data_IF_105246236265
#
_entry.id   IF_105246236265
#
_cell.length_a   1.000
_cell.length_b   1.000
_cell.length_c   1.000
_cell.angle_alpha   90.00
_cell.angle_beta   90.00
_cell.angle_gamma   90.00
#
_symmetry.space_group_name_H-M   'P 1'
#
loop_
_entity.id
_entity.type
_entity.pdbx_description
1 polymer ?
#
# COMPACT_ATOMS: atom_id res chain seq x y z
N UNK A 1 58.85 24.29 -16.22
CA UNK A 1 59.03 23.62 -14.82
C UNK A 1 57.82 22.90 -14.26
N UNK A 2 57.01 21.48 -13.86
CA UNK A 2 56.27 21.20 -13.21
C UNK A 2 56.42 20.80 -11.98
N UNK A 3 56.26 20.16 -11.27
CA UNK A 3 56.82 19.98 -9.71
C UNK A 3 55.96 18.99 -9.78
N UNK A 4 56.34 17.50 -9.86
CA UNK A 4 56.24 16.15 -9.79
C UNK A 4 55.52 15.86 -8.41
N UNK A 5 54.90 16.45 -7.71
CA UNK A 5 54.65 15.92 -6.30
C UNK A 5 54.17 14.15 -6.27
N UNK A 6 55.51 14.35 -5.54
CA UNK A 6 55.49 12.50 -5.23
C UNK A 6 54.68 12.40 -3.89
N UNK A 7 53.81 11.62 -3.94
CA UNK A 7 52.94 10.98 -2.80
C UNK A 7 53.73 10.28 -1.86
N UNK A 8 54.33 11.08 -0.48
CA UNK A 8 55.37 10.42 0.43
C UNK A 8 54.62 8.54 1.06
N UNK A 9 55.12 7.67 1.65
CA UNK A 9 54.78 6.61 1.21
C UNK A 9 53.91 6.85 3.00
N UNK A 10 54.04 7.68 3.62
CA UNK A 10 52.84 7.71 4.95
C UNK A 10 51.78 8.27 4.65
N UNK A 11 52.05 8.78 3.75
CA UNK A 11 50.69 9.30 2.98
C UNK A 11 49.60 8.89 1.72
N UNK A 12 50.21 7.62 1.22
CA UNK A 12 50.01 6.91 0.39
C UNK A 12 49.40 5.42 1.65
N UNK A 13 49.76 5.57 2.50
CA UNK A 13 49.53 4.80 3.55
C UNK A 13 47.94 5.29 3.98
N UNK A 14 48.22 6.52 4.80
CA UNK A 14 46.94 7.12 5.16
C UNK A 14 45.84 7.30 4.22
N UNK A 15 45.97 7.39 3.39
CA UNK A 15 44.64 7.47 2.01
C UNK A 15 44.59 6.07 2.14
N UNK A 16 45.29 4.84 1.88
CA UNK A 16 44.74 4.03 1.69
C UNK A 16 44.12 3.31 3.01
N UNK A 17 44.39 3.27 4.30
CA UNK A 17 43.50 3.42 5.87
C UNK A 17 42.36 3.95 5.63
N UNK A 18 42.18 5.45 5.29
CA UNK A 18 41.49 5.93 5.38
C UNK A 18 39.92 5.14 4.40
N UNK A 19 40.36 5.28 3.21
CA UNK A 19 39.51 4.96 2.01
C UNK A 19 39.00 3.34 2.20
N UNK A 20 39.72 2.53 2.92
CA UNK A 20 39.55 1.21 3.37
C UNK A 20 38.60 1.02 4.48
N UNK A 21 39.01 1.39 5.75
CA UNK A 21 38.02 2.28 6.71
C UNK A 21 36.55 2.50 5.91
N UNK A 22 36.46 3.89 5.21
CA UNK A 22 35.46 4.16 5.14
C UNK A 22 34.39 3.06 4.16
N UNK A 23 35.31 2.12 3.17
CA UNK A 23 34.77 1.63 2.37
C UNK A 23 34.33 0.11 2.89
N UNK A 24 34.87 -0.40 4.40
CA UNK A 24 34.47 -1.31 5.59
C UNK A 24 32.90 -1.24 5.86
N UNK A 25 33.48 0.49 6.51
CA UNK A 25 31.85 1.00 7.28
C UNK A 25 30.81 1.39 6.31
N UNK A 26 31.11 1.92 5.09
CA UNK A 26 29.92 1.81 4.10
C UNK A 26 29.18 0.12 3.95
N UNK A 27 30.34 -0.63 3.87
CA UNK A 27 29.97 -2.16 3.04
C UNK A 27 29.43 -2.89 4.58
N UNK A 28 29.68 -2.55 5.86
CA UNK A 28 29.09 -2.91 7.03
C UNK A 28 27.51 -2.08 7.49
N UNK A 29 27.72 -1.24 7.66
CA UNK A 29 26.60 -0.12 7.61
C UNK A 29 25.15 -0.55 6.40
N UNK A 30 25.55 -0.74 4.96
CA UNK A 30 24.71 -0.77 3.86
C UNK A 30 23.65 -2.11 4.72
N UNK A 31 24.17 -3.10 4.51
CA UNK A 31 23.28 -4.21 5.19
C UNK A 31 22.06 -4.11 6.16
N UNK A 32 22.60 -3.34 7.18
CA UNK A 32 21.35 -2.76 8.54
C UNK A 32 20.71 -2.03 7.78
N UNK A 33 21.60 -0.71 7.10
CA UNK A 33 20.24 0.35 6.92
C UNK A 33 19.61 -0.68 5.94
N UNK A 34 20.12 -1.44 5.20
CA UNK A 34 18.67 -1.97 3.95
C UNK A 34 17.30 -2.87 4.83
N UNK A 35 18.13 -3.23 5.97
CA UNK A 35 17.09 -4.67 6.82
C UNK A 35 15.89 -3.44 7.76
N UNK A 36 16.91 -2.13 7.89
CA UNK A 36 16.03 -1.84 8.49
C UNK A 36 15.21 -0.37 8.33
N UNK A 37 15.50 -0.44 6.88
CA UNK A 37 14.72 0.53 5.62
C UNK A 37 14.70 -0.49 4.47
N UNK A 38 13.71 -1.37 4.30
CA UNK A 38 13.52 -1.94 2.83
C UNK A 38 13.25 -1.42 1.84
N UNK A 39 13.45 -1.36 0.69
CA UNK A 39 13.31 -0.71 -0.69
C UNK A 39 11.54 -1.20 -0.31
N UNK A 40 10.68 -0.23 -1.27
CA UNK A 40 9.24 -0.63 -1.61
C UNK A 40 9.46 -1.94 -2.17
N UNK A 41 8.79 -2.75 -1.72
CA UNK A 41 8.70 -4.05 -2.40
C UNK A 41 8.11 -3.73 -3.62
N UNK A 42 8.26 -4.16 -5.18
CA UNK A 42 7.70 -4.43 -6.14
C UNK A 42 6.18 -4.63 -6.22
N UNK A 43 4.69 -4.32 -5.25
CA UNK A 43 3.39 -4.91 -5.16
C UNK A 43 3.50 -5.62 -6.92
N UNK A 44 3.22 -6.99 -6.67
CA UNK A 44 2.82 -7.80 -7.32
C UNK A 44 1.87 -7.24 -8.30
N UNK A 45 2.22 -7.28 -9.35
CA UNK A 45 0.93 -7.06 -10.69
C UNK A 45 0.18 -7.52 -11.24
N UNK A 46 -0.87 -7.56 -10.06
CA UNK A 46 -2.00 -8.67 -9.77
C UNK A 46 -2.59 -6.97 -9.85
N UNK A 47 -3.10 -6.95 -11.31
CA UNK A 47 -3.98 -5.70 -11.37
C UNK A 47 -5.38 -5.53 -11.70
N UNK A 48 -5.81 -7.39 -11.87
CA UNK A 48 -7.15 -8.03 -11.41
C UNK A 48 -7.13 -9.15 -10.39
N UNK A 49 -8.54 -9.33 -9.98
CA UNK A 49 -8.75 -10.38 -9.22
C UNK A 49 -10.56 -10.28 -8.90
N UNK A 50 -10.02 -11.57 -9.45
CA UNK A 50 -12.17 -12.10 -9.44
C UNK A 50 -12.41 -11.80 -7.24
N UNK A 51 -13.12 -10.84 -7.34
CA UNK A 51 -13.58 -10.55 -5.65
C UNK A 51 -14.72 -11.56 -5.54
N UNK A 52 -15.60 -11.77 -6.32
CA UNK A 52 -17.03 -12.50 -5.92
C UNK A 52 -17.34 -13.40 -7.56
N UNK A 53 -18.52 -13.90 -7.07
CA UNK A 53 -19.48 -14.23 -8.44
C UNK A 53 -20.69 -13.53 -7.83
N UNK A 54 -21.51 -13.08 -9.34
CA UNK A 54 -22.74 -12.48 -9.43
C UNK A 54 -23.56 -13.57 -8.36
N UNK A 55 -24.28 -12.43 -7.77
CA UNK A 55 -25.43 -13.24 -7.02
C UNK A 55 -24.78 -13.84 -5.42
N UNK A 56 -23.18 -14.00 -5.50
CA UNK A 56 -22.97 -14.16 -4.10
C UNK A 56 -23.05 -13.10 -2.91
N UNK A 57 -23.44 -12.09 -3.41
CA UNK A 57 -23.30 -10.33 -2.69
C UNK A 57 -24.90 -9.59 -3.10
N UNK A 58 -25.37 -10.14 -1.64
CA UNK A 58 -26.94 -9.69 -1.76
C UNK A 58 -27.03 -7.84 -1.69
N UNK A 59 -27.85 -8.01 -1.94
CA UNK A 59 -28.50 -5.97 -2.44
C UNK A 59 -28.13 -5.39 -0.84
N UNK A 60 -27.37 -4.66 -0.86
CA UNK A 60 -27.03 -3.76 0.54
C UNK A 60 -26.04 -4.59 1.83
N UNK A 61 -25.31 -5.68 1.20
CA UNK A 61 -24.72 -6.07 1.95
C UNK A 61 -22.66 -5.78 1.46
N UNK A 62 -21.60 -6.46 1.99
CA UNK A 62 -20.05 -6.20 1.20
C UNK A 62 -19.44 -7.32 1.94
N UNK A 63 -18.45 -7.93 0.76
CA UNK A 63 -17.19 -8.56 1.36
C UNK A 63 -15.88 -8.18 1.33
N UNK A 64 -15.48 -8.51 1.81
CA UNK A 64 -13.91 -8.80 2.23
C UNK A 64 -13.28 -9.54 1.38
N UNK A 65 -12.32 -9.52 0.32
CA UNK A 65 -11.48 -10.09 -0.42
C UNK A 65 -10.28 -9.58 -0.57
N UNK A 66 -8.91 -10.66 -0.55
CA UNK A 66 -7.96 -10.62 -0.57
C UNK A 66 -7.68 -9.88 -2.29
N UNK A 67 -6.68 -8.60 -1.70
CA UNK A 67 -5.94 -8.06 -3.29
C UNK A 67 -4.70 -7.91 -2.87
N UNK A 68 -3.80 -8.42 -3.61
CA UNK A 68 -2.49 -8.95 -3.31
C UNK A 68 -2.27 -9.29 -2.00
N UNK A 69 -1.19 -8.24 -1.27
CA UNK A 69 -0.88 -8.45 -0.07
C UNK A 69 -1.96 -7.68 1.01
N UNK A 70 -2.79 -6.85 0.82
CA UNK A 70 -3.58 -5.75 1.28
C UNK A 70 -5.44 -6.25 1.31
N UNK A 71 -6.16 -6.48 2.00
CA UNK A 71 -7.82 -6.38 2.05
C UNK A 71 -8.45 -5.40 1.23
N UNK A 72 -8.89 -5.98 0.03
CA UNK A 72 -10.36 -5.00 -0.54
C UNK A 72 -11.71 -5.02 -0.16
N UNK A 73 -12.51 -4.13 -0.40
CA UNK A 73 -14.00 -4.14 0.23
C UNK A 73 -14.90 -3.90 -0.94
N UNK A 74 -15.97 -5.55 -1.24
CA UNK A 74 -16.72 -4.95 -2.47
C UNK A 74 -17.97 -4.91 -1.67
N UNK A 75 -18.45 -3.81 -2.20
CA UNK A 75 -20.08 -3.54 -1.34
C UNK A 75 -20.70 -3.43 -2.49
N UNK A 76 -22.25 -3.92 -2.68
CA UNK A 76 -23.29 -3.91 -3.22
C UNK A 76 -23.94 -2.67 -2.29
N UNK A 77 -24.15 -1.71 -2.81
CA UNK A 77 -24.72 -0.68 -2.33
C UNK A 77 -26.31 -0.47 -2.17
N UNK A 78 -27.03 -0.18 -1.40
CA UNK A 78 -28.74 -0.17 -1.28
C UNK A 78 -29.33 0.15 -2.85
N UNK A 79 -28.73 0.51 -3.56
CA UNK A 79 -29.40 1.16 -4.80
C UNK A 79 -28.95 -0.57 -6.37
N UNK A 80 -27.79 -1.25 -5.69
CA UNK A 80 -27.66 -2.29 -6.35
C UNK A 80 -26.49 -2.15 -7.18
N UNK A 81 -25.96 -0.99 -7.22
CA UNK A 81 -24.51 -0.49 -7.66
C UNK A 81 -23.17 -1.14 -7.17
N UNK A 82 -22.01 -2.36 -7.66
CA UNK A 82 -21.18 -2.33 -7.19
C UNK A 82 -20.20 -1.77 -7.12
N UNK A 83 -19.31 -1.17 -5.76
CA UNK A 83 -18.11 -0.59 -5.41
C UNK A 83 -17.25 -1.20 -4.87
N UNK A 84 -16.18 -0.99 -5.24
CA UNK A 84 -14.89 -1.45 -4.13
C UNK A 84 -14.12 -0.52 -3.73
N UNK A 85 -13.37 -0.77 -3.09
CA UNK A 85 -12.08 -0.01 -2.38
C UNK A 85 -11.23 -0.82 -1.82
N UNK A 86 -10.20 -0.30 -1.66
CA UNK A 86 -9.04 -0.87 -0.36
C UNK A 86 -10.00 -1.02 0.70
N UNK A 87 -9.81 -1.70 1.58
CA UNK A 87 -10.46 -2.48 2.78
C UNK A 87 -9.74 -1.90 4.08
N UNK A 88 -8.61 -1.25 3.82
CA UNK A 88 -7.49 -0.43 4.85
C UNK A 88 -7.80 1.00 4.94
N UNK A 89 -8.02 1.34 6.53
CA UNK A 89 -8.55 2.72 6.73
C UNK A 89 -7.18 3.53 6.78
N UNK A 90 -7.31 4.58 5.92
CA UNK A 90 -6.09 5.60 5.59
C UNK A 90 -5.51 6.81 7.19
N UNK A 91 -6.07 6.78 8.00
CA UNK A 91 -4.96 6.37 9.57
C UNK A 91 -4.12 5.98 9.56
N UNK A 92 -4.35 4.51 10.03
CA UNK A 92 -3.33 3.90 10.28
C UNK A 92 -3.55 2.10 10.61
N UNK A 93 -3.95 1.83 8.85
CA UNK A 93 -4.04 1.23 8.12
C UNK A 93 -5.18 -0.36 8.41
N UNK A 94 -5.86 -0.60 9.82
CA UNK A 94 -7.17 -0.74 10.31
C UNK A 94 -7.87 -1.15 9.06
N UNK A 95 -8.94 -2.10 9.39
CA UNK A 95 -9.71 -3.05 8.04
C UNK A 95 -10.89 -2.42 8.23
N UNK A 96 -11.18 -1.63 6.78
CA UNK A 96 -12.55 -0.97 7.20
C UNK A 96 -13.42 -2.05 7.00
N UNK A 97 -15.33 -1.47 7.44
CA UNK A 97 -16.49 -2.65 7.23
C UNK A 97 -17.35 -1.88 6.72
N UNK A 98 -17.96 -3.02 5.83
CA UNK A 98 -19.51 -1.50 5.37
C UNK A 98 -20.42 -1.91 6.39
N UNK A 99 -20.96 -0.63 7.44
CA UNK A 99 -22.43 -0.42 7.92
C UNK A 99 -23.10 -0.17 7.30
N UNK A 100 -24.47 -1.30 7.02
CA UNK A 100 -26.05 -1.35 6.02
C UNK A 100 -26.32 -0.35 6.36
N UNK A 101 -26.95 0.11 7.96
CA UNK A 101 -27.86 0.72 8.92
C UNK A 101 -28.09 2.08 7.89
N UNK A 102 -26.46 2.71 8.30
CA UNK A 102 -25.84 3.89 7.95
C UNK A 102 -25.35 4.28 6.92
N UNK A 103 -25.22 3.23 6.01
CA UNK A 103 -25.37 3.41 4.61
C UNK A 103 -23.60 4.17 4.18
N UNK A 104 -22.77 3.50 5.63
CA UNK A 104 -21.30 4.27 5.25
C UNK A 104 -20.36 3.12 5.56
N UNK A 105 -19.08 3.37 5.43
CA UNK A 105 -17.88 2.39 5.55
C UNK A 105 -17.29 2.95 6.87
N UNK A 106 -16.84 2.08 8.11
CA UNK A 106 -16.78 2.21 9.39
C UNK A 106 -14.83 1.64 9.43
N UNK A 107 -14.13 2.02 10.23
CA UNK A 107 -13.12 2.10 10.81
C UNK A 107 -13.49 1.98 12.83
N UNK A 108 -13.25 0.57 12.98
CA UNK A 108 -13.64 0.78 14.49
C UNK A 108 -12.61 1.35 15.32
N UNK A 109 -11.61 1.38 15.06
CA UNK A 109 -10.24 1.68 15.78
C UNK A 109 -9.98 2.84 16.44
N UNK A 110 -10.54 4.08 15.68
CA UNK A 110 -10.49 5.48 15.88
C UNK A 110 -11.84 5.68 15.54
N UNK A 111 -12.92 5.17 15.15
CA UNK A 111 -14.41 5.57 14.65
C UNK A 111 -13.97 6.49 13.21
N UNK A 112 -12.99 6.16 12.38
CA UNK A 112 -12.91 6.96 10.86
C UNK A 112 -14.40 6.26 10.57
N UNK A 113 -14.81 7.23 9.55
CA UNK A 113 -16.31 7.36 9.00
C UNK A 113 -16.24 7.83 7.08
N UNK A 114 -16.25 6.79 6.61
CA UNK A 114 -16.11 6.94 4.49
C UNK A 114 -17.73 6.68 4.26
N UNK A 115 -17.91 7.87 3.33
CA UNK A 115 -19.51 7.45 2.73
C UNK A 115 -19.08 6.21 1.97
N UNK A 116 -20.11 5.97 0.82
CA UNK A 116 -20.41 4.88 -0.47
C UNK A 116 -19.59 4.72 -1.39
N UNK A 117 -18.85 6.25 -1.86
CA UNK A 117 -17.93 6.85 -2.49
C UNK A 117 -16.59 6.65 -2.16
N UNK A 118 -16.10 6.16 -1.07
CA UNK A 118 -14.81 5.87 0.01
C UNK A 118 -14.25 7.35 0.49
N UNK A 119 -15.50 8.59 0.72
CA UNK A 119 -14.81 9.38 0.63
C UNK A 119 -14.75 9.99 2.32
N UNK A 120 -13.75 10.69 2.92
CA UNK A 120 -14.18 10.86 4.60
C UNK A 120 -15.23 11.55 5.12
N UNK A 121 -16.10 10.75 5.51
CA UNK A 121 -17.32 12.05 6.33
C UNK A 121 -16.71 12.54 7.53
N UNK A 122 -16.11 11.57 8.37
CA UNK A 122 -15.99 12.48 9.79
C UNK A 122 -14.73 11.06 10.53
N UNK A 123 -14.06 11.78 11.42
CA UNK A 123 -12.69 10.91 12.22
C UNK A 123 -11.35 11.54 11.98
N UNK A 124 -10.74 10.51 12.41
CA UNK A 124 -9.13 10.72 12.01
C UNK A 124 -8.50 10.86 10.62
N UNK A 125 -9.50 9.42 9.60
CA UNK A 125 -8.82 9.43 8.29
C UNK A 125 -8.34 10.54 7.35
N UNK A 126 -7.56 11.27 7.35
CA UNK A 126 -6.86 12.30 6.18
C UNK A 126 -7.29 12.45 4.83
N UNK A 127 -7.20 11.55 4.25
CA UNK A 127 -7.88 11.22 2.83
C UNK A 127 -8.93 10.40 2.73
N UNK A 128 -9.48 10.16 1.55
CA UNK A 128 -10.34 8.97 0.67
C UNK A 128 -9.75 7.36 0.57
N UNK A 129 -10.94 6.68 0.43
CA UNK A 129 -10.71 4.96 0.78
C UNK A 129 -9.96 5.11 -0.99
N UNK A 130 -8.73 4.36 -1.00
CA UNK A 130 -8.56 4.05 -2.49
C UNK A 130 -9.62 3.16 -2.96
N UNK A 131 -10.14 3.57 -4.38
CA UNK A 131 -11.12 3.08 -5.26
C UNK A 131 -10.36 2.43 -6.23
N UNK A 132 -10.97 1.11 -6.28
CA UNK A 132 -10.97 0.32 -7.05
C UNK A 132 -12.24 0.17 -8.46
N UNK A 133 -11.74 -0.53 -9.75
CA UNK A 133 -12.59 -0.52 -10.72
C UNK A 133 -13.25 -2.27 -10.68
N UNK A 134 -14.77 -1.83 -10.85
CA UNK A 134 -15.31 -3.21 -10.90
C UNK A 134 -15.65 -3.51 -12.45
N UNK A 135 -15.55 -4.63 -12.99
CA UNK A 135 -15.58 -5.11 -14.14
C UNK A 135 -16.02 -6.39 -14.06
N UNK A 136 -17.55 -6.62 -14.38
CA UNK A 136 -18.49 -7.72 -14.38
C UNK A 136 -18.16 -8.60 -15.90
N UNK A 137 -17.63 -9.61 -15.55
CA UNK A 137 -17.50 -10.25 -17.00
C UNK A 137 -17.99 -11.96 -16.57
N UNK A 138 -19.50 -12.40 -17.74
CA UNK A 138 -20.45 -13.05 -17.39
C UNK A 138 -20.69 -13.19 -15.29
N UNK A 139 -20.15 -14.42 -15.61
CA UNK A 139 -20.91 -14.32 -13.77
C UNK A 139 -19.23 -13.97 -12.92
N UNK A 140 -18.84 -13.43 -12.84
CA UNK A 140 -17.60 -13.16 -12.42
C UNK A 140 -17.46 -11.37 -12.44
N UNK A 141 -17.24 -11.27 -10.62
CA UNK A 141 -16.71 -9.45 -10.37
C UNK A 141 -15.71 -9.78 -10.71
N UNK A 142 -15.02 -8.90 -10.91
CA UNK A 142 -13.13 -8.70 -11.30
C UNK A 142 -13.24 -7.24 -10.99
N UNK A 143 -12.13 -7.19 -9.90
CA UNK A 143 -11.59 -6.24 -9.31
C UNK A 143 -10.05 -5.55 -9.56
N UNK A 144 -10.15 -4.11 -10.40
CA UNK A 144 -8.47 -3.71 -10.55
C UNK A 144 -8.42 -2.77 -9.79
N UNK A 145 -7.34 -2.15 -10.16
CA UNK A 145 -6.64 -1.23 -9.13
C UNK A 145 -6.45 0.11 -10.62
N UNK A 146 -7.18 0.91 -10.97
CA UNK A 146 -7.10 2.04 -11.64
C UNK A 146 -5.69 2.17 -12.24
N UNK A 147 -5.21 2.46 -13.15
CA UNK A 147 -4.21 2.52 -14.12
C UNK A 147 -3.98 3.79 -13.64
#
# INVERSE_FOLDING_TARGET
>A
MCPRQRISRREFLRYLLKSGGVAFLGAAIYPIARYLYPPRGVESSVSTVVAATLGELAVNTAKIFRFGSRPGLLINTPQGELKAFSAVCTHLNCTVQYEPDNSLIWCACHNGKYDLNGQVISGPPPRPLEAYQVNVRGEEILVSKPA
#
